data_IF_957422109985
#
_entry.id   IF_957422109985
#
_cell.length_a   1.000
_cell.length_b   1.000
_cell.length_c   1.000
_cell.angle_alpha   90.00
_cell.angle_beta   90.00
_cell.angle_gamma   90.00
#
_symmetry.space_group_name_H-M   'P 1'
#
loop_
_entity.id
_entity.type
_entity.pdbx_description
1 polymer ?
#
# COMPACT_ATOMS: atom_id res chain seq x y z
N UNK A 1 -41.23 2.55 35.46
CA UNK A 1 -39.80 3.83 35.84
C UNK A 1 -38.57 3.07 35.80
N UNK A 2 -37.77 3.20 34.69
CA UNK A 2 -36.73 1.89 34.86
C UNK A 2 -35.78 1.95 36.61
N UNK A 3 -35.75 0.47 36.33
CA UNK A 3 -34.95 0.11 37.69
C UNK A 3 -33.36 0.03 37.82
N UNK A 4 -32.90 -0.27 36.13
CA UNK A 4 -31.78 -0.01 36.41
C UNK A 4 -30.87 1.31 35.56
N UNK A 5 -31.48 2.65 35.19
CA UNK A 5 -31.11 3.40 34.46
C UNK A 5 -30.63 3.23 33.12
N UNK A 6 -32.04 3.49 32.28
CA UNK A 6 -31.66 3.40 30.92
C UNK A 6 -30.08 3.67 30.36
N UNK A 7 -29.07 3.49 30.33
CA UNK A 7 -28.01 4.29 29.66
C UNK A 7 -27.70 3.86 28.23
N UNK A 8 -28.01 2.60 27.86
CA UNK A 8 -28.23 2.65 26.43
C UNK A 8 -28.74 1.58 25.93
N UNK A 9 -28.91 1.72 24.37
CA UNK A 9 -30.06 1.42 23.97
C UNK A 9 -29.20 0.21 22.82
N UNK A 10 -29.71 -0.88 22.63
CA UNK A 10 -29.20 -1.96 21.72
C UNK A 10 -30.00 -2.91 20.64
N UNK A 11 -30.14 -2.40 19.13
CA UNK A 11 -31.45 -2.41 17.90
C UNK A 11 -32.59 -2.14 18.55
N UNK A 12 -32.33 -0.77 19.08
CA UNK A 12 -33.32 0.11 19.89
C UNK A 12 -34.24 -0.06 20.74
N UNK A 13 -33.94 -1.29 21.55
CA UNK A 13 -34.34 -1.25 22.77
C UNK A 13 -33.61 -1.10 23.77
N UNK A 14 -34.67 -0.51 25.14
CA UNK A 14 -33.83 0.04 25.43
C UNK A 14 -33.02 -0.90 26.55
N UNK A 15 -31.65 -1.06 27.30
CA UNK A 15 -31.00 -2.00 28.27
C UNK A 15 -30.62 -1.24 28.86
N UNK A 16 -31.13 -1.74 30.05
CA UNK A 16 -30.76 -1.67 31.48
C UNK A 16 -29.62 -0.95 31.93
N UNK A 17 -28.91 -2.10 31.51
CA UNK A 17 -27.22 -2.04 31.90
C UNK A 17 -26.62 -3.56 31.15
N UNK A 18 -25.14 -3.19 31.00
CA UNK A 18 -24.49 -4.17 30.49
C UNK A 18 -23.47 -4.39 31.23
N UNK A 19 -23.03 -5.82 31.68
CA UNK A 19 -22.14 -6.31 32.59
C UNK A 19 -20.74 -6.53 31.17
N UNK A 20 -19.50 -7.23 32.25
CA UNK A 20 -18.59 -7.92 31.19
C UNK A 20 -19.15 -9.54 32.41
N UNK A 21 -19.41 -10.54 31.40
CA UNK A 21 -19.52 -11.84 31.76
C UNK A 21 -18.15 -12.44 32.63
N UNK A 22 -17.91 -13.72 32.82
CA UNK A 22 -16.75 -14.51 33.48
C UNK A 22 -15.69 -14.67 32.26
N UNK A 23 -15.84 -14.68 31.17
CA UNK A 23 -14.91 -15.09 30.46
C UNK A 23 -14.34 -13.61 29.23
N UNK A 24 -13.36 -14.11 28.39
CA UNK A 24 -13.03 -13.04 27.75
C UNK A 24 -13.34 -12.78 26.98
N UNK A 25 -14.26 -11.81 26.55
CA UNK A 25 -15.42 -11.06 25.20
C UNK A 25 -16.29 -12.35 26.14
N UNK A 26 -16.79 -12.61 27.13
CA UNK A 26 -18.47 -12.39 27.41
C UNK A 26 -18.96 -11.17 27.75
N UNK A 27 -19.97 -10.71 27.65
CA UNK A 27 -20.85 -9.74 28.15
C UNK A 27 -22.17 -10.22 28.71
N UNK A 28 -23.08 -9.45 29.11
CA UNK A 28 -24.32 -9.35 29.88
C UNK A 28 -24.85 -8.55 29.64
N UNK A 29 -26.20 -8.42 28.85
CA UNK A 29 -26.97 -7.60 28.70
C UNK A 29 -28.31 -7.52 29.41
N UNK A 30 -28.68 -6.30 29.33
CA UNK A 30 -30.27 -6.75 30.89
C UNK A 30 -31.16 -5.69 30.29
N UNK A 31 -32.33 -6.68 30.48
CA UNK A 31 -33.26 -5.81 29.08
C UNK A 31 -34.28 -6.29 30.33
N UNK A 32 -35.21 -4.74 30.76
CA UNK A 32 -36.71 -5.02 31.51
C UNK A 32 -37.46 -5.29 30.92
N UNK A 33 -38.36 -6.06 31.54
CA UNK A 33 -39.26 -6.92 30.61
C UNK A 33 -40.65 -5.68 30.06
N UNK A 34 -40.20 -5.15 30.99
CA UNK A 34 -41.27 -3.76 30.46
C UNK A 34 -41.18 -2.74 29.51
N UNK A 35 -39.67 -3.01 29.24
CA UNK A 35 -39.25 -2.20 28.02
C UNK A 35 -38.75 -3.18 26.62
N UNK A 36 -38.87 -4.07 26.75
CA UNK A 36 -38.62 -4.73 25.47
C UNK A 36 -39.21 -6.74 26.20
N UNK A 37 -39.91 -7.05 25.10
CA UNK A 37 -40.42 -8.44 25.21
C UNK A 37 -38.98 -9.34 24.36
N UNK A 38 -39.44 -11.20 24.83
CA UNK A 38 -38.05 -11.88 24.26
C UNK A 38 -38.06 -11.80 23.12
N UNK A 39 -39.16 -11.79 22.15
CA UNK A 39 -39.65 -11.72 20.34
C UNK A 39 -38.30 -10.54 20.16
N UNK A 40 -38.75 -9.48 20.77
CA UNK A 40 -37.86 -8.34 20.36
C UNK A 40 -36.62 -8.33 20.60
N UNK A 41 -36.07 -8.70 22.01
CA UNK A 41 -34.64 -8.96 21.65
C UNK A 41 -33.89 -9.99 21.12
N UNK A 42 -34.54 -11.00 20.64
CA UNK A 42 -34.34 -12.02 19.71
C UNK A 42 -34.11 -11.38 18.45
N UNK A 43 -35.03 -10.54 18.22
CA UNK A 43 -34.99 -9.85 16.50
C UNK A 43 -33.65 -8.60 16.58
N UNK A 44 -33.05 -8.25 17.91
CA UNK A 44 -31.72 -7.88 17.55
C UNK A 44 -30.78 -8.67 16.62
N UNK A 45 -30.34 -7.40 15.54
CA UNK A 45 -29.24 -8.18 14.62
C UNK A 45 -27.90 -7.75 15.69
N UNK A 46 -27.50 -8.82 15.75
CA UNK A 46 -26.68 -9.24 16.57
C UNK A 46 -24.83 -9.37 16.35
N UNK A 47 -25.05 -9.64 14.83
CA UNK A 47 -24.09 -9.42 14.14
C UNK A 47 -23.26 -8.32 13.81
N UNK A 48 -24.26 -6.97 13.74
CA UNK A 48 -24.04 -5.84 13.82
C UNK A 48 -25.15 -4.66 14.76
N UNK A 49 -25.25 -5.18 15.77
CA UNK A 49 -25.90 -4.24 16.71
C UNK A 49 -25.85 -2.68 16.65
N UNK A 50 -27.04 -2.30 16.28
CA UNK A 50 -26.60 -0.47 16.48
C UNK A 50 -27.13 -0.22 17.97
N UNK A 51 -25.93 0.20 18.69
CA UNK A 51 -25.78 0.72 20.03
C UNK A 51 -25.97 1.89 19.95
N UNK A 52 -26.24 2.49 20.94
CA UNK A 52 -26.55 4.36 21.25
C UNK A 52 -26.59 4.27 22.48
N UNK A 53 -25.90 5.61 23.30
CA UNK A 53 -25.68 6.23 24.72
C UNK A 53 -23.84 5.25 25.03
N UNK A 54 -24.38 5.36 26.44
CA UNK A 54 -23.20 4.87 26.92
C UNK A 54 -23.51 3.17 27.56
N UNK A 55 -22.54 2.62 26.38
CA UNK A 55 -22.60 1.17 26.66
C UNK A 55 -20.61 0.24 26.63
N UNK A 56 -20.69 -0.26 27.25
CA UNK A 56 -19.33 -0.71 27.51
C UNK A 56 -19.27 -2.02 26.14
N UNK A 57 -20.13 -2.41 25.22
CA UNK A 57 -20.22 -3.64 24.04
C UNK A 57 -18.79 -3.28 23.54
N UNK A 58 -17.83 -3.77 22.94
CA UNK A 58 -16.93 -2.80 22.17
C UNK A 58 -17.49 -2.40 20.90
N UNK A 59 -17.48 -1.64 20.48
CA UNK A 59 -17.49 -0.62 19.23
C UNK A 59 -17.33 -1.51 17.94
N UNK A 60 -17.48 -1.92 16.91
CA UNK A 60 -17.49 -2.72 15.70
C UNK A 60 -17.34 -3.66 15.90
N UNK A 61 -18.22 -4.25 16.61
CA UNK A 61 -17.90 -6.03 17.06
C UNK A 61 -19.36 -6.53 16.99
N UNK A 62 -19.33 -7.91 16.16
CA UNK A 62 -20.77 -8.21 15.98
C UNK A 62 -20.48 -9.38 17.35
N UNK A 63 -21.83 -9.91 18.36
CA UNK A 63 -22.21 -10.86 19.24
C UNK A 63 -22.54 -12.29 18.48
N UNK A 64 -22.33 -13.21 19.44
CA UNK A 64 -23.05 -14.48 19.56
C UNK A 64 -24.34 -14.53 20.69
N UNK A 65 -25.73 -14.36 20.57
CA UNK A 65 -26.21 -15.12 21.52
C UNK A 65 -25.78 -16.38 22.14
N UNK A 66 -25.38 -16.20 23.46
CA UNK A 66 -24.96 -17.88 23.87
C UNK A 66 -26.53 -18.34 24.49
N UNK A 67 -27.02 -17.47 25.64
CA UNK A 67 -27.99 -17.58 26.23
C UNK A 67 -28.96 -16.64 26.46
N UNK A 68 -30.56 -16.76 26.81
CA UNK A 68 -30.96 -15.48 27.07
C UNK A 68 -32.37 -16.15 28.38
N UNK A 69 -31.71 -15.40 29.72
CA UNK A 69 -31.82 -15.95 30.68
C UNK A 69 -33.01 -14.89 31.26
N UNK A 70 -34.08 -15.52 31.96
CA UNK A 70 -35.44 -14.66 32.78
C UNK A 70 -35.42 -14.66 34.07
N UNK A 71 -35.21 -13.78 34.60
CA UNK A 71 -35.24 -13.53 36.16
C UNK A 71 -36.72 -13.05 36.40
N UNK A 72 -38.01 -13.78 37.32
CA UNK A 72 -38.84 -13.72 37.60
C UNK A 72 -39.13 -12.18 38.89
N UNK A 73 -37.89 -12.28 39.53
CA UNK A 73 -38.18 -11.46 40.92
C UNK A 73 -37.42 -9.82 40.23
N UNK A 74 -36.60 -10.25 39.51
CA UNK A 74 -36.28 -8.65 38.92
C UNK A 74 -36.66 -8.29 37.42
N UNK A 75 -37.74 -9.27 36.78
CA UNK A 75 -38.58 -8.61 35.71
C UNK A 75 -37.93 -8.72 34.67
N UNK A 76 -37.23 -9.37 34.16
CA UNK A 76 -35.47 -8.86 33.42
C UNK A 76 -35.41 -10.23 32.28
N UNK A 77 -34.68 -10.22 31.29
CA UNK A 77 -33.92 -10.97 30.49
C UNK A 77 -32.58 -10.56 30.44
N UNK A 78 -32.04 -11.58 30.88
CA UNK A 78 -30.56 -11.15 30.67
C UNK A 78 -30.29 -11.92 29.36
N UNK A 79 -29.43 -11.15 28.68
CA UNK A 79 -28.80 -11.96 27.31
C UNK A 79 -26.95 -12.38 27.41
N UNK A 80 -26.99 -13.24 27.04
CA UNK A 80 -25.37 -13.82 27.71
C UNK A 80 -24.55 -13.51 25.96
N UNK A 81 -23.87 -12.74 25.82
CA UNK A 81 -23.03 -11.95 25.15
C UNK A 81 -21.85 -12.90 24.64
N UNK A 82 -21.19 -13.10 23.12
CA UNK A 82 -19.87 -13.13 23.16
C UNK A 82 -19.38 -12.69 21.97
N UNK A 83 -18.16 -12.01 22.47
CA UNK A 83 -17.50 -11.13 20.94
C UNK A 83 -17.89 -12.18 19.85
N UNK A 84 -18.27 -11.67 19.04
CA UNK A 84 -17.93 -12.33 17.43
C UNK A 84 -16.46 -11.70 16.51
N UNK A 85 -16.88 -11.79 15.24
CA UNK A 85 -16.47 -10.88 14.31
C UNK A 85 -16.31 -9.33 14.33
N UNK A 86 -15.52 -9.01 13.98
CA UNK A 86 -15.12 -7.40 13.86
C UNK A 86 -15.81 -6.78 12.46
N UNK A 87 -16.44 -6.30 12.69
CA UNK A 87 -17.05 -5.23 11.31
C UNK A 87 -16.94 -3.96 11.98
N UNK A 88 -15.83 -4.12 9.99
CA UNK A 88 -15.01 -2.88 9.91
C UNK A 88 -15.68 -1.41 9.60
N UNK A 89 -17.13 -1.61 9.24
CA UNK A 89 -17.51 -0.08 9.50
C UNK A 89 -17.60 -0.37 7.95
N UNK A 90 -18.02 0.84 7.33
CA UNK A 90 -17.73 1.27 5.77
C UNK A 90 -16.71 1.43 5.55
N UNK A 91 -16.33 0.11 4.71
CA UNK A 91 -14.56 0.92 3.90
C UNK A 91 -14.54 1.08 2.45
N UNK A 92 -15.77 1.37 2.02
CA UNK A 92 -15.98 1.63 0.66
C UNK A 92 -14.82 3.04 -0.05
N UNK A 93 -14.68 3.71 1.18
CA UNK A 93 -13.67 5.07 0.95
C UNK A 93 -12.00 4.77 0.80
N UNK A 94 -11.91 3.63 1.38
CA UNK A 94 -10.70 3.06 1.48
C UNK A 94 -10.84 2.17 0.52
N UNK A 95 -11.01 0.91 0.17
CA UNK A 95 -11.23 0.24 -1.05
C UNK A 95 -10.80 1.34 -1.92
N UNK A 96 -11.65 2.41 -2.35
CA UNK A 96 -11.14 3.28 -3.91
C UNK A 96 -10.03 3.73 -3.55
N UNK A 97 -9.39 4.21 -2.62
CA UNK A 97 -7.85 4.39 -2.22
C UNK A 97 -7.25 3.63 -2.91
N UNK A 98 -7.10 2.64 -2.08
CA UNK A 98 -6.48 1.06 -2.40
C UNK A 98 -6.42 0.63 -3.89
N UNK A 99 -7.61 1.02 -4.92
CA UNK A 99 -7.31 0.72 -6.39
C UNK A 99 -6.91 1.93 -6.74
N UNK A 100 -6.74 3.16 -6.42
CA UNK A 100 -6.13 4.18 -7.40
C UNK A 100 -4.48 4.25 -7.19
N UNK A 101 -4.13 3.52 -5.85
CA UNK A 101 -2.95 3.28 -5.34
C UNK A 101 -2.62 2.10 -6.35
N UNK A 102 -2.96 1.32 -6.58
CA UNK A 102 -2.23 0.00 -7.15
C UNK A 102 -2.75 0.13 -8.57
N UNK A 103 -3.79 1.07 -9.36
CA UNK A 103 -3.16 1.36 -10.58
C UNK A 103 -1.65 2.17 -10.78
N UNK A 104 -1.58 3.69 -9.64
CA UNK A 104 -0.90 4.40 -9.82
C UNK A 104 0.30 3.98 -10.00
N UNK A 105 1.10 2.19 -8.97
CA UNK A 105 1.74 1.79 -8.98
C UNK A 105 2.22 1.10 -10.61
N UNK A 106 1.14 0.46 -10.85
CA UNK A 106 1.13 -0.41 -11.96
C UNK A 106 1.38 0.71 -13.11
N UNK A 107 1.35 2.25 -13.32
CA UNK A 107 1.94 3.43 -14.26
C UNK A 107 3.06 3.62 -14.07
N UNK A 108 3.81 3.43 -12.83
CA UNK A 108 4.91 3.94 -12.56
C UNK A 108 5.77 2.58 -12.74
N UNK A 109 5.72 1.28 -12.76
CA UNK A 109 6.36 0.52 -13.28
C UNK A 109 6.59 0.39 -14.62
N UNK A 110 5.39 0.39 -15.33
CA UNK A 110 5.59 0.67 -17.08
C UNK A 110 6.62 1.81 -17.22
N UNK A 111 6.35 3.05 -16.53
CA UNK A 111 7.55 3.93 -16.39
C UNK A 111 8.82 3.57 -16.63
N UNK A 112 8.91 2.82 -15.62
CA UNK A 112 10.22 2.48 -15.38
C UNK A 112 11.16 1.74 -15.86
N UNK A 113 9.67 0.93 -16.34
CA UNK A 113 10.25 -0.42 -17.49
C UNK A 113 11.06 0.29 -18.72
N UNK A 114 10.24 1.10 -19.40
CA UNK A 114 10.42 2.44 -20.52
C UNK A 114 11.69 3.13 -20.35
N UNK A 115 11.78 4.09 -19.04
CA UNK A 115 13.01 4.13 -18.74
C UNK A 115 14.44 3.66 -18.99
N UNK A 116 14.07 2.20 -18.53
CA UNK A 116 15.46 1.51 -18.58
C UNK A 116 15.59 0.56 -19.65
N UNK A 117 14.59 0.75 -20.76
CA UNK A 117 14.66 0.81 -22.00
C UNK A 117 15.33 1.32 -23.14
N UNK A 118 15.15 2.59 -22.34
CA UNK A 118 15.84 3.71 -23.17
C UNK A 118 17.46 4.27 -22.31
N UNK A 119 17.64 3.96 -21.47
CA UNK A 119 18.62 4.01 -21.05
C UNK A 119 19.47 2.97 -21.45
N UNK A 120 19.04 1.82 -21.72
CA UNK A 120 20.07 0.74 -22.13
C UNK A 120 19.97 1.11 -23.46
N UNK A 121 18.85 1.25 -24.51
CA UNK A 121 19.33 2.05 -26.13
C UNK A 121 20.56 3.15 -26.03
N UNK A 122 20.47 4.21 -25.08
CA UNK A 122 21.69 5.20 -24.62
C UNK A 122 22.95 4.66 -24.59
N UNK A 123 22.95 4.08 -23.63
CA UNK A 123 24.47 3.05 -23.48
C UNK A 123 25.47 2.27 -24.74
N UNK A 124 24.32 1.46 -25.25
CA UNK A 124 24.79 0.93 -26.85
C UNK A 124 25.22 1.90 -27.54
N UNK A 125 24.55 2.82 -27.70
CA UNK A 125 24.37 4.16 -28.70
C UNK A 125 26.02 4.59 -27.90
N UNK A 126 26.63 4.87 -26.79
CA UNK A 126 27.58 5.88 -26.39
C UNK A 126 28.72 4.63 -26.65
N UNK A 127 28.48 3.64 -26.54
CA UNK A 127 29.51 2.47 -26.56
C UNK A 127 29.87 2.18 -28.40
N UNK A 128 29.00 2.52 -29.09
CA UNK A 128 29.44 2.10 -30.38
C UNK A 128 29.90 3.72 -30.62
N UNK A 129 29.53 4.93 -30.08
CA UNK A 129 29.87 6.30 -30.38
C UNK A 129 31.97 6.11 -30.12
N UNK A 130 32.01 5.29 -29.18
CA UNK A 130 33.07 5.29 -28.47
C UNK A 130 34.25 4.58 -29.05
N UNK A 131 33.57 3.39 -29.95
CA UNK A 131 34.29 2.26 -30.66
C UNK A 131 34.51 3.49 -32.09
N UNK A 132 33.96 4.31 -32.48
CA UNK A 132 34.31 5.00 -33.65
C UNK A 132 34.94 5.67 -33.67
N UNK A 133 34.83 6.85 -32.40
CA UNK A 133 36.36 7.33 -31.75
C UNK A 133 37.56 6.63 -31.56
N UNK A 134 37.58 5.61 -31.44
CA UNK A 134 38.66 5.16 -30.55
C UNK A 134 39.46 4.55 -32.47
N UNK A 135 38.73 4.35 -33.58
CA UNK A 135 39.32 3.64 -34.88
C UNK A 135 39.47 4.91 -35.18
N UNK A 136 38.86 6.49 -35.61
CA UNK A 136 38.97 7.41 -36.20
C UNK A 136 40.49 8.01 -35.75
N UNK A 137 40.65 7.55 -34.24
CA UNK A 137 41.74 8.28 -33.52
C UNK A 137 42.98 7.27 -33.84
N UNK A 138 42.85 6.34 -34.44
CA UNK A 138 43.79 5.25 -34.41
C UNK A 138 44.43 5.83 -36.30
N UNK A 139 43.35 5.94 -36.98
CA UNK A 139 43.45 6.35 -38.26
C UNK A 139 43.95 7.92 -38.64
N UNK A 140 43.53 8.66 -37.96
CA UNK A 140 44.53 9.89 -37.84
C UNK A 140 45.76 10.10 -37.18
N UNK A 141 46.19 8.69 -36.04
CA UNK A 141 47.84 8.92 -35.86
C UNK A 141 48.48 8.04 -36.68
N UNK A 142 47.61 7.14 -37.92
CA UNK A 142 48.58 6.62 -38.90
C UNK A 142 48.74 7.67 -40.42
N UNK A 143 47.88 8.68 -40.13
CA UNK A 143 47.87 9.65 -41.06
C UNK A 143 49.28 10.58 -41.15
N UNK A 144 49.03 11.31 -39.36
CA UNK A 144 50.09 11.74 -39.53
C UNK A 144 51.29 11.61 -38.84
N UNK A 145 51.60 9.95 -38.85
CA UNK A 145 53.45 9.63 -38.86
C UNK A 145 53.79 9.44 -40.52
N UNK A 146 52.33 8.82 -41.32
CA UNK A 146 53.13 8.88 -42.52
C UNK A 146 53.31 10.29 -43.26
N UNK A 147 52.57 11.48 -43.06
CA UNK A 147 52.62 12.87 -43.58
C UNK A 147 53.98 13.11 -43.10
N UNK A 148 54.40 12.80 -41.55
CA UNK A 148 55.46 13.30 -40.97
C UNK A 148 56.97 12.56 -41.95
N UNK A 149 56.52 11.28 -42.22
CA UNK A 149 57.80 10.40 -42.70
C UNK A 149 58.12 11.30 -44.34
N UNK A 150 56.87 11.78 -45.15
CA UNK A 150 57.07 11.91 -46.27
C UNK A 150 57.34 13.25 -46.54
N UNK A 151 57.33 14.05 -45.07
CA UNK A 151 57.91 15.50 -44.97
C UNK A 151 59.70 15.36 -44.84
N UNK A 152 60.04 14.22 -44.03
CA UNK A 152 61.38 14.46 -44.09
C UNK A 152 62.36 13.51 -44.83
N UNK A 153 61.60 12.51 -45.82
CA UNK A 153 62.39 11.90 -47.15
C UNK A 153 62.13 13.22 -48.17
N UNK A 154 61.35 14.48 -47.87
CA UNK A 154 61.60 15.47 -49.29
C UNK A 154 62.27 16.33 -49.00
N UNK A 155 62.50 16.51 -47.07
CA UNK A 155 63.91 17.17 -46.54
C UNK A 155 65.26 16.65 -47.26
N UNK A 156 65.18 15.64 -46.76
CA UNK A 156 66.82 14.66 -47.25
C UNK A 156 66.69 14.95 -48.51
N UNK A 157 66.27 14.42 -49.28
CA UNK A 157 65.88 14.56 -51.24
C UNK A 157 66.76 15.58 -51.34
N UNK A 158 65.99 17.23 -50.60
CA UNK A 158 66.54 18.65 -50.82
C UNK A 158 67.85 18.61 -50.77
N UNK A 159 67.94 18.72 -49.37
CA UNK A 159 69.76 19.00 -49.12
C UNK A 159 70.84 17.82 -49.28
N UNK A 160 70.47 16.87 -50.17
CA UNK A 160 71.22 15.80 -51.06
C UNK A 160 71.35 16.61 -52.52
N UNK A 161 70.16 17.52 -52.89
CA UNK A 161 70.70 18.03 -54.05
C UNK A 161 71.70 19.03 -54.01
N UNK A 162 71.16 19.94 -52.90
CA UNK A 162 72.06 21.61 -52.49
C UNK A 162 73.57 20.59 -52.19
N UNK A 163 73.75 19.87 -51.47
CA UNK A 163 75.16 19.33 -51.52
C UNK A 163 75.97 18.74 -52.56
N UNK A 164 75.09 18.25 -53.84
CA UNK A 164 75.97 17.67 -55.03
C UNK A 164 75.97 18.90 -55.63
N UNK A 165 75.38 20.23 -55.91
CA UNK A 165 75.48 21.36 -56.52
C UNK A 165 76.67 21.84 -55.93
N UNK A 166 77.10 21.93 -54.31
CA UNK A 166 78.14 22.72 -54.15
C UNK A 166 79.15 22.20 -54.11
N UNK A 167 79.26 20.77 -54.40
CA UNK A 167 80.45 20.40 -54.30
C UNK A 167 80.88 20.06 -55.73
N UNK A 168 80.85 20.65 -56.71
CA UNK A 168 81.00 20.17 -57.92
C UNK A 168 81.18 21.48 -59.16
#
# INVERSE_FOLDING_TARGET
MSLYGNRCSIGGLSCGMVLRGAANGEYRAVFERESASLEEIEGIRWDRPQIQGECILPTGYGFTVRDIQYSAPARSYTVVLQVAEQYLGDVVGYQSQVAELEEGLARKDRELEETEASLAEKESAIAQQRETIAQQAEALAELEAAGTAAQVDAQLRAAYQEGVEQNG
#
